data_IF_627349189539
#
_entry.id   IF_627349189539
#
_cell.length_a   1.000
_cell.length_b   1.000
_cell.length_c   1.000
_cell.angle_alpha   90.00
_cell.angle_beta   90.00
_cell.angle_gamma   90.00
#
_symmetry.space_group_name_H-M   'P 1'
#
loop_
_entity.id
_entity.type
_entity.pdbx_description
1 polymer ?
#
# COMPACT_ATOMS: atom_id res chain seq x y z
N UNK A 1 -2.42 -22.05 18.29
CA UNK A 1 -1.99 -21.65 16.85
C UNK A 1 -3.23 -21.95 15.78
N UNK A 2 -4.14 -20.55 15.47
CA UNK A 2 -5.27 -20.69 14.84
C UNK A 2 -4.90 -20.71 13.71
N UNK A 3 -3.88 -20.03 12.75
CA UNK A 3 -3.69 -20.22 11.39
C UNK A 3 -2.46 -20.46 11.07
N UNK A 4 -1.85 -20.98 10.27
CA UNK A 4 -0.63 -20.75 9.48
C UNK A 4 0.01 -19.39 8.45
N UNK A 5 1.13 -18.96 8.43
CA UNK A 5 0.93 -17.73 7.80
C UNK A 5 1.34 -18.32 6.00
N UNK A 6 0.87 -17.46 5.13
CA UNK A 6 0.70 -17.61 4.09
C UNK A 6 2.14 -16.62 3.51
N UNK A 7 1.63 -15.91 3.57
CA UNK A 7 2.75 -14.69 2.72
C UNK A 7 2.83 -13.83 3.70
N UNK A 8 3.98 -12.50 3.11
CA UNK A 8 4.14 -11.22 3.81
C UNK A 8 4.29 -9.85 2.49
N UNK A 9 3.72 -9.20 2.50
CA UNK A 9 4.06 -7.97 2.21
C UNK A 9 4.35 -6.88 2.54
N UNK A 10 4.65 -6.23 1.51
CA UNK A 10 5.10 -4.48 2.00
C UNK A 10 4.65 -3.58 0.29
N UNK A 11 3.89 -2.45 0.69
CA UNK A 11 3.50 -1.38 -0.73
C UNK A 11 4.83 -0.86 -0.80
N UNK A 12 4.88 -0.55 -2.40
CA UNK A 12 5.84 0.32 -3.25
C UNK A 12 5.29 1.46 -3.77
N UNK A 13 5.95 2.46 -4.22
CA UNK A 13 5.82 3.24 -4.89
C UNK A 13 5.73 3.17 -6.78
N UNK A 14 4.86 2.74 -7.44
CA UNK A 14 4.94 2.18 -8.81
C UNK A 14 5.08 3.80 -9.83
N UNK A 15 5.82 3.79 -11.06
CA UNK A 15 6.20 4.74 -11.86
C UNK A 15 6.47 4.69 -12.57
N UNK A 16 5.86 5.45 -13.84
CA UNK A 16 5.68 5.37 -15.37
C UNK A 16 7.74 6.11 -15.78
N UNK A 17 8.22 5.36 -16.38
CA UNK A 17 9.66 6.13 -16.84
C UNK A 17 9.34 7.02 -18.17
N UNK A 18 8.15 6.61 -18.92
CA UNK A 18 8.50 7.73 -19.92
C UNK A 18 7.77 8.84 -19.96
N UNK A 19 6.78 8.77 -18.67
CA UNK A 19 6.39 10.16 -18.22
C UNK A 19 7.08 10.95 -17.49
N UNK A 20 8.09 10.96 -16.63
CA UNK A 20 9.40 11.07 -15.84
C UNK A 20 10.14 11.54 -17.24
N UNK A 21 10.70 11.04 -17.82
CA UNK A 21 11.81 11.26 -18.98
C UNK A 21 10.94 12.26 -19.66
N UNK A 22 9.43 12.11 -20.06
CA UNK A 22 8.52 13.36 -20.87
C UNK A 22 8.61 14.81 -19.88
N UNK A 23 8.49 14.41 -18.92
CA UNK A 23 8.87 15.72 -17.91
C UNK A 23 10.43 16.50 -17.42
N UNK A 24 10.89 15.67 -17.71
CA UNK A 24 12.63 15.77 -17.12
C UNK A 24 13.10 15.90 -15.53
N UNK A 25 12.17 14.97 -15.24
CA UNK A 25 11.84 14.56 -13.75
C UNK A 25 12.50 13.06 -13.45
N UNK A 26 13.87 13.42 -12.59
CA UNK A 26 14.35 12.17 -12.09
C UNK A 26 13.45 11.12 -11.15
N UNK A 27 13.89 9.65 -11.09
CA UNK A 27 13.09 8.58 -10.91
C UNK A 27 13.31 8.44 -9.41
N UNK A 28 12.71 8.03 -8.51
CA UNK A 28 12.19 7.90 -7.01
C UNK A 28 13.29 7.50 -6.61
N UNK A 29 13.88 7.99 -5.53
CA UNK A 29 14.93 6.60 -4.69
C UNK A 29 14.63 7.10 -3.49
N UNK A 30 15.53 6.19 -2.49
CA UNK A 30 15.44 6.01 -1.40
C UNK A 30 15.28 7.60 -0.49
N UNK A 31 15.75 8.76 -1.07
CA UNK A 31 16.03 10.04 -0.58
C UNK A 31 14.62 11.12 -0.50
N UNK A 32 13.53 10.00 -1.93
CA UNK A 32 12.11 10.84 -2.00
C UNK A 32 11.27 10.95 -1.01
N UNK A 33 10.64 12.38 -0.92
CA UNK A 33 9.93 13.13 0.28
C UNK A 33 8.88 13.01 -0.37
N UNK A 34 7.64 13.36 0.39
CA UNK A 34 6.15 14.36 0.43
C UNK A 34 6.64 14.74 -0.89
N UNK A 35 7.35 16.17 -0.46
CA UNK A 35 7.76 17.36 -1.29
C UNK A 35 8.27 17.09 -2.93
N UNK A 36 9.01 16.29 -2.72
CA UNK A 36 9.57 15.27 -4.24
C UNK A 36 8.15 14.81 -4.65
N UNK A 37 7.52 14.15 -4.40
CA UNK A 37 6.04 13.19 -4.98
C UNK A 37 5.35 14.16 -5.24
N UNK A 38 4.88 15.69 -4.67
CA UNK A 38 4.18 16.64 -5.12
C UNK A 38 5.02 17.66 -6.42
N UNK A 39 6.69 17.71 -6.31
CA UNK A 39 7.02 18.28 -6.95
C UNK A 39 7.00 17.81 -8.58
N UNK A 40 6.93 16.19 -8.40
CA UNK A 40 7.34 15.07 -9.86
C UNK A 40 5.80 15.24 -10.34
N UNK A 41 4.87 15.23 -9.33
CA UNK A 41 3.18 15.28 -10.02
C UNK A 41 2.85 16.15 -10.79
N UNK A 42 3.51 17.59 -10.09
CA UNK A 42 3.11 18.76 -10.82
C UNK A 42 4.03 19.00 -11.70
N UNK A 43 5.28 18.52 -12.12
CA UNK A 43 5.52 18.81 -13.67
C UNK A 43 5.31 17.83 -14.65
N UNK A 44 5.11 16.52 -14.19
CA UNK A 44 4.64 15.35 -14.98
C UNK A 44 3.14 16.20 -15.44
N UNK A 45 1.98 16.44 -14.82
CA UNK A 45 1.10 16.54 -15.18
C UNK A 45 1.29 18.12 -16.12
N UNK A 46 1.87 19.04 -15.88
CA UNK A 46 2.55 20.14 -16.66
C UNK A 46 2.82 19.74 -18.14
N UNK A 47 3.55 18.50 -18.01
CA UNK A 47 4.70 18.46 -19.41
C UNK A 47 3.61 17.44 -20.22
N UNK A 48 2.66 16.41 -19.65
CA UNK A 48 1.91 15.30 -20.53
C UNK A 48 0.92 15.48 -20.68
N UNK A 49 0.22 16.17 -19.54
CA UNK A 49 -1.19 16.19 -19.23
C UNK A 49 -1.91 15.39 -18.33
N UNK A 50 -1.05 14.30 -18.03
CA UNK A 50 -1.79 12.83 -17.03
C UNK A 50 -1.08 13.38 -15.87
N UNK A 51 -1.98 12.65 -15.35
CA UNK A 51 -2.17 12.09 -13.43
C UNK A 51 -0.84 12.25 -13.39
N UNK A 52 -0.51 12.90 -11.92
CA UNK A 52 1.39 12.94 -11.88
C UNK A 52 1.12 11.52 -10.46
N UNK A 53 0.15 11.37 -9.64
CA UNK A 53 -0.26 10.81 -8.37
C UNK A 53 -1.55 10.43 -8.33
N UNK A 54 -1.53 9.51 -8.17
CA UNK A 54 -3.15 8.64 -8.12
C UNK A 54 -3.55 8.13 -6.57
N UNK A 55 -3.74 9.34 -5.73
CA UNK A 55 -3.98 9.03 -4.49
C UNK A 55 -4.81 8.44 -4.07
N UNK A 56 -5.10 7.16 -3.91
CA UNK A 56 -6.35 6.26 -3.69
C UNK A 56 -6.92 6.22 -2.57
N UNK A 57 -7.88 6.59 -1.80
CA UNK A 57 -8.68 6.34 -0.75
C UNK A 57 -8.95 5.14 -0.52
N UNK A 58 -7.95 4.37 0.26
CA UNK A 58 -7.30 2.79 0.93
C UNK A 58 -6.58 2.84 1.69
N UNK A 59 -7.07 2.06 2.77
CA UNK A 59 -5.77 1.84 3.62
C UNK A 59 -4.61 1.36 3.51
N UNK A 60 -4.49 -0.15 3.05
CA UNK A 60 -3.13 -0.45 2.78
C UNK A 60 -2.57 0.22 1.90
N UNK A 61 -2.75 0.43 0.41
CA UNK A 61 -2.72 0.93 -0.64
C UNK A 61 -2.62 2.60 -0.88
N UNK A 62 -2.96 3.39 1.07
CA UNK A 62 -2.87 4.41 0.33
C UNK A 62 -2.38 5.28 2.08
N UNK A 63 -3.15 5.98 2.72
CA UNK A 63 -3.28 6.60 3.71
C UNK A 63 -2.38 6.33 4.87
N UNK A 64 -2.68 4.64 5.08
CA UNK A 64 -1.98 4.54 6.52
C UNK A 64 -0.21 4.64 6.13
N UNK A 65 -0.41 4.35 5.02
CA UNK A 65 1.62 4.36 4.90
C UNK A 65 1.94 5.74 5.35
N UNK A 66 1.34 7.24 4.91
CA UNK A 66 1.80 8.32 5.26
C UNK A 66 1.41 8.51 6.94
N UNK A 67 0.59 8.15 7.62
CA UNK A 67 0.25 8.20 8.88
C UNK A 67 1.56 7.50 9.63
N UNK A 68 1.56 6.57 9.16
CA UNK A 68 3.16 5.98 10.23
C UNK A 68 4.32 6.48 9.45
N UNK A 69 4.59 6.73 8.37
CA UNK A 69 5.93 7.99 7.79
C UNK A 69 5.70 9.12 8.75
N UNK A 70 4.81 9.94 9.24
CA UNK A 70 4.52 11.22 10.06
C UNK A 70 4.96 10.81 11.18
N UNK A 71 4.90 9.52 11.58
CA UNK A 71 5.07 9.10 13.26
C UNK A 71 3.72 8.67 14.10
N UNK A 72 2.42 9.15 13.30
CA UNK A 72 1.08 8.86 13.53
C UNK A 72 1.56 7.38 13.55
N UNK A 73 -0.06 6.76 14.23
CA UNK A 73 -0.65 5.44 14.02
C UNK A 73 -2.02 5.90 13.72
N UNK A 74 -2.82 4.64 13.59
CA UNK A 74 -4.29 3.85 13.68
C UNK A 74 -5.14 3.49 14.44
N UNK A 75 -4.45 2.18 15.67
CA UNK A 75 -4.81 1.83 16.85
C UNK A 75 -2.95 2.12 17.83
N UNK A 76 -3.32 2.58 18.89
CA UNK A 76 -2.48 2.51 19.95
C UNK A 76 -2.10 0.83 19.87
N UNK A 77 -0.85 1.24 20.84
CA UNK A 77 -0.14 -0.35 20.89
C UNK A 77 -0.90 -1.80 21.77
N UNK A 78 -1.68 -1.16 22.39
CA UNK A 78 -2.76 -2.17 23.29
C UNK A 78 -4.03 -2.42 21.99
N UNK A 79 -4.17 -1.55 20.95
CA UNK A 79 -5.39 -1.70 20.21
C UNK A 79 -6.61 -1.35 20.52
N UNK A 80 -6.70 -0.33 21.75
CA UNK A 80 -7.99 -0.39 22.52
C UNK A 80 -8.27 0.96 22.18
N UNK A 81 -7.50 1.89 21.55
CA UNK A 81 -7.65 3.56 21.37
C UNK A 81 -7.25 3.55 19.71
N UNK A 82 -8.30 4.54 18.91
CA UNK A 82 -7.53 5.08 18.07
C UNK A 82 -6.68 6.31 17.72
N UNK A 83 -6.21 6.78 16.80
CA UNK A 83 -5.17 7.65 16.49
C UNK A 83 -5.41 9.13 15.70
N UNK A 84 -7.03 8.57 15.47
CA UNK A 84 -7.21 9.87 14.08
C UNK A 84 -6.91 11.21 14.42
N UNK A 85 -6.99 11.43 15.75
CA UNK A 85 -7.18 12.72 15.73
C UNK A 85 -5.73 13.31 16.78
N UNK A 86 -4.59 12.44 16.67
CA UNK A 86 -3.42 12.68 16.86
C UNK A 86 -2.78 13.53 15.72
N UNK A 87 -1.72 14.49 16.52
CA UNK A 87 -1.32 15.37 15.37
C UNK A 87 -0.94 14.90 14.22
N UNK A 88 0.54 14.01 14.40
CA UNK A 88 1.21 13.43 13.38
C UNK A 88 0.01 12.66 12.28
N UNK A 89 -1.00 12.14 13.04
CA UNK A 89 -2.13 11.10 12.07
C UNK A 89 -2.42 12.36 11.22
N UNK A 90 -3.43 13.24 11.77
CA UNK A 90 -4.33 14.94 11.40
C UNK A 90 -2.68 15.32 10.20
N UNK A 91 -2.03 15.38 10.48
CA UNK A 91 -1.12 16.21 9.29
C UNK A 91 -1.23 15.39 8.15
N UNK A 92 -0.74 14.00 8.50
CA UNK A 92 -0.84 13.03 7.22
C UNK A 92 -2.21 12.72 6.41
N UNK A 93 -3.40 12.98 7.08
CA UNK A 93 -4.25 12.09 6.47
C UNK A 93 -5.07 14.11 5.61
N UNK A 94 -4.44 15.31 6.44
CA UNK A 94 -4.60 16.37 5.65
C UNK A 94 -3.84 16.49 4.31
N UNK A 95 -2.63 16.32 4.72
CA UNK A 95 -1.48 16.21 3.31
C UNK A 95 -2.12 14.96 2.60
N UNK A 96 -2.59 13.48 2.14
CA UNK A 96 -3.07 12.59 1.73
C UNK A 96 -4.40 12.99 0.96
N UNK A 97 -5.16 13.73 1.85
CA UNK A 97 -6.38 14.11 1.17
C UNK A 97 -6.34 15.45 0.23
N UNK A 98 -5.18 16.00 0.75
CA UNK A 98 -4.89 17.05 0.15
C UNK A 98 -4.32 17.17 -1.41
N UNK A 99 -3.56 15.88 -1.97
CA UNK A 99 -2.89 15.89 -2.93
C UNK A 99 -4.37 16.15 -4.24
N UNK A 100 -5.44 15.06 -3.61
CA UNK A 100 -6.44 15.44 -4.27
C UNK A 100 -7.76 16.05 -5.18
N UNK A 101 -6.75 17.28 -4.23
CA UNK A 101 -7.25 19.07 -4.42
C UNK A 101 -6.68 19.72 -5.42
N UNK A 102 -5.76 18.83 -6.50
CA UNK A 102 -4.75 19.08 -7.29
C UNK A 102 -5.32 18.30 -8.78
N UNK A 103 -5.39 19.61 -9.74
CA UNK A 103 -5.56 18.88 -10.85
C UNK A 103 -4.31 17.98 -11.67
N UNK A 104 -3.14 17.29 -10.87
CA UNK A 104 -2.67 16.68 -11.48
C UNK A 104 -2.79 15.20 -10.61
N UNK A 105 -3.97 15.26 -9.62
CA UNK A 105 -4.45 13.96 -9.21
C UNK A 105 -5.90 13.84 -9.32
N UNK A 106 -6.14 12.70 -9.54
CA UNK A 106 -7.79 12.17 -9.80
C UNK A 106 -8.67 12.29 -8.71
N UNK A 107 -9.96 12.92 -8.64
CA UNK A 107 -10.43 13.02 -7.51
C UNK A 107 -11.20 11.47 -7.15
N UNK A 108 -12.10 11.36 -6.08
CA UNK A 108 -12.95 9.83 -5.88
C UNK A 108 -13.98 9.73 -6.52
N UNK A 109 -14.29 10.41 -7.18
CA UNK A 109 -15.43 10.28 -8.51
C UNK A 109 -14.87 9.49 -9.55
N UNK A 110 -13.51 10.08 -10.08
CA UNK A 110 -12.59 8.67 -11.11
C UNK A 110 -12.38 7.64 -10.45
N UNK A 111 -11.89 7.75 -9.14
CA UNK A 111 -11.98 6.57 -8.99
C UNK A 111 -13.10 5.82 -8.16
N UNK A 112 -13.91 6.05 -8.08
CA UNK A 112 -15.66 5.17 -8.48
C UNK A 112 -15.56 4.53 -9.29
N UNK A 113 -14.72 4.93 -10.43
CA UNK A 113 -15.09 4.16 -11.97
C UNK A 113 -13.98 3.61 -12.51
N UNK A 114 -12.73 4.02 -11.99
CA UNK A 114 -11.74 3.67 -12.67
C UNK A 114 -10.54 3.15 -11.56
N UNK A 115 -10.09 2.12 -11.39
CA UNK A 115 -8.97 1.29 -10.36
C UNK A 115 -7.76 2.58 -10.81
N UNK A 116 -7.17 2.87 -9.66
CA UNK A 116 -5.44 3.05 -9.79
C UNK A 116 -4.74 2.34 -11.14
N UNK A 117 -4.46 0.97 -10.44
CA UNK A 117 -3.37 0.44 -11.95
C UNK A 117 -4.40 0.11 -13.01
N UNK A 118 -5.53 0.41 -13.52
CA UNK A 118 -6.17 0.19 -14.19
C UNK A 118 -5.55 1.66 -15.52
N UNK A 119 -5.97 2.42 -14.02
CA UNK A 119 -5.72 4.35 -14.42
C UNK A 119 -4.39 3.95 -15.44
N UNK A 120 -3.10 3.56 -14.53
CA UNK A 120 -1.69 3.35 -14.81
C UNK A 120 -1.35 2.86 -16.01
N UNK A 121 -1.88 1.59 -16.29
CA UNK A 121 -1.79 0.82 -17.21
C UNK A 121 -2.75 1.52 -18.92
N UNK A 122 -3.47 2.12 -18.75
CA UNK A 122 -3.64 3.05 -19.59
C UNK A 122 -3.13 3.92 -19.72
N UNK A 123 -2.25 4.62 -19.02
CA UNK A 123 -1.33 5.39 -19.56
C UNK A 123 -2.07 7.02 -18.87
N UNK A 124 -2.73 7.07 -17.85
CA UNK A 124 -3.33 8.42 -17.54
C UNK A 124 -2.58 9.02 -16.65
N UNK A 125 -2.26 8.43 -15.35
CA UNK A 125 -1.62 8.70 -15.02
C UNK A 125 0.25 8.24 -14.08
N UNK A 126 1.05 8.80 -13.90
CA UNK A 126 2.46 8.00 -13.93
C UNK A 126 2.94 7.23 -12.45
N UNK A 127 2.05 7.59 -11.03
CA UNK A 127 2.28 7.04 -10.08
C UNK A 127 1.26 6.55 -9.26
N UNK A 128 1.57 5.87 -8.46
CA UNK A 128 0.56 5.04 -7.62
C UNK A 128 1.03 4.28 -6.92
N UNK A 129 0.35 3.70 -5.51
CA UNK A 129 0.97 2.37 -4.71
C UNK A 129 -0.04 1.17 -5.18
N UNK A 130 1.18 0.15 -5.22
CA UNK A 130 0.83 -1.57 -5.13
C UNK A 130 1.58 -1.98 -4.03
N UNK A 131 1.01 -3.18 -4.18
CA UNK A 131 1.33 -4.11 -3.36
C UNK A 131 2.23 -5.38 -4.37
N UNK A 132 2.88 -5.83 -3.59
CA UNK A 132 4.36 -7.12 -4.17
C UNK A 132 3.39 -7.96 -4.66
N UNK A 133 2.22 -8.27 -4.36
CA UNK A 133 1.69 -9.42 -4.51
C UNK A 133 0.47 -9.19 -6.52
N UNK A 134 1.07 -7.85 -6.61
CA UNK A 134 0.29 -7.77 -8.17
C UNK A 134 0.89 -7.58 -9.16
N UNK A 135 2.42 -7.31 -8.96
CA UNK A 135 3.44 -7.09 -9.71
C UNK A 135 3.61 -8.00 -10.97
N UNK A 136 3.80 -9.32 -10.51
CA UNK A 136 3.94 -10.41 -12.13
C UNK A 136 2.58 -10.62 -12.61
N UNK A 137 1.81 -10.43 -11.94
CA UNK A 137 0.48 -10.81 -12.97
C UNK A 137 0.13 -8.88 -13.44
N UNK A 138 0.45 -7.71 -13.22
CA UNK A 138 0.52 -6.49 -13.89
C UNK A 138 2.15 -6.77 -15.38
N UNK A 139 2.74 -7.13 -14.47
CA UNK A 139 3.43 -7.36 -16.10
C UNK A 139 3.61 -8.92 -17.17
N UNK A 140 2.67 -9.45 -16.61
CA UNK A 140 2.08 -11.09 -18.05
C UNK A 140 0.82 -9.84 -18.40
N UNK A 141 -0.15 -9.14 -17.84
CA UNK A 141 -0.95 -8.86 -18.24
C UNK A 141 -0.67 -7.60 -19.31
N UNK A 142 0.35 -6.71 -19.33
CA UNK A 142 0.61 -5.58 -19.90
C UNK A 142 1.82 -5.40 -20.55
N UNK A 143 2.33 -6.86 -21.06
CA UNK A 143 3.55 -7.33 -22.05
C UNK A 143 3.79 -5.86 -22.83
N UNK A 144 3.46 -5.13 -23.04
CA UNK A 144 3.47 -3.68 -23.94
C UNK A 144 3.73 -2.75 -23.05
N UNK A 145 3.92 -2.74 -21.68
CA UNK A 145 4.35 -1.63 -20.85
C UNK A 145 5.94 -2.23 -19.72
N UNK A 146 6.19 -3.55 -20.32
CA UNK A 146 7.73 -4.39 -19.83
C UNK A 146 8.35 -3.06 -20.26
N UNK A 147 8.84 -2.58 -19.38
CA UNK A 147 10.42 -1.55 -19.39
C UNK A 147 10.18 -0.21 -19.21
N UNK A 148 8.80 0.01 -19.46
CA UNK A 148 8.08 1.41 -19.39
C UNK A 148 8.05 2.00 -17.98
N UNK A 149 8.21 1.31 -16.91
CA UNK A 149 7.67 1.54 -15.77
C UNK A 149 8.79 0.20 -14.67
N UNK A 150 8.57 1.17 -13.29
CA UNK A 150 9.36 0.21 -12.27
C UNK A 150 8.50 0.52 -11.29
N UNK A 151 9.37 0.22 -9.99
CA UNK A 151 9.03 0.38 -8.57
C UNK A 151 10.07 1.25 -7.73
N UNK A 152 9.53 2.06 -6.56
CA UNK A 152 10.61 2.11 -5.77
C UNK A 152 9.97 1.91 -4.07
N UNK A 153 11.11 2.67 -3.74
CA UNK A 153 10.52 2.68 -2.19
C UNK A 153 9.68 3.86 -2.19
N UNK A 154 8.70 3.92 -0.85
CA UNK A 154 8.01 4.98 -1.08
C UNK A 154 8.22 6.66 0.01
N UNK A 155 8.03 7.20 -0.58
CA UNK A 155 8.50 8.43 -0.14
C UNK A 155 8.26 8.46 1.06
N UNK A 156 9.77 9.79 1.95
CA UNK A 156 9.51 9.53 3.31
C UNK A 156 8.84 11.08 3.93
N UNK A 157 8.27 10.77 5.33
CA UNK A 157 8.21 12.02 5.49
C UNK A 157 9.10 13.47 5.91
N UNK A 158 9.01 14.12 5.48
CA UNK A 158 10.41 15.05 5.47
C UNK A 158 10.22 16.39 6.70
N UNK A 159 9.63 15.72 7.68
CA UNK A 159 9.40 16.52 9.05
C UNK A 159 8.32 15.00 9.80
N UNK A 160 9.28 13.88 10.30
CA UNK A 160 8.07 12.94 10.98
C UNK A 160 8.00 13.65 12.33
N UNK A 161 7.23 13.49 13.16
CA UNK A 161 7.05 13.88 14.81
C UNK A 161 7.69 12.65 15.30
N UNK A 162 7.96 11.61 14.82
CA UNK A 162 8.92 10.58 15.56
C UNK A 162 9.32 9.72 13.91
N UNK A 163 10.41 9.30 14.42
CA UNK A 163 11.25 7.85 13.52
C UNK A 163 11.98 8.68 12.45
N UNK A 164 12.22 8.14 10.85
CA UNK A 164 12.90 9.01 10.40
C UNK A 164 12.05 8.82 9.10
N UNK A 165 10.88 9.21 9.14
CA UNK A 165 10.03 9.45 7.90
C UNK A 165 10.01 8.09 7.02
N UNK A 166 10.18 6.84 6.98
CA UNK A 166 9.93 5.70 6.56
C UNK A 166 8.68 4.92 7.07
N UNK A 167 8.26 4.33 6.49
CA UNK A 167 7.11 3.11 6.62
C UNK A 167 6.49 2.79 5.56
N UNK A 168 5.93 1.85 5.72
CA UNK A 168 5.17 0.31 4.19
C UNK A 168 4.46 -0.24 5.20
N UNK A 169 3.31 -0.65 5.05
CA UNK A 169 2.07 -1.09 5.67
C UNK A 169 2.46 -2.50 5.18
N UNK A 170 2.53 -3.34 6.10
CA UNK A 170 3.05 -4.85 6.01
C UNK A 170 1.91 -5.46 6.48
N UNK A 171 0.95 -5.99 5.53
CA UNK A 171 -0.02 -7.24 5.86
C UNK A 171 0.48 -8.87 5.71
N UNK A 172 -0.56 -9.65 5.28
CA UNK A 172 -0.32 -10.96 4.82
C UNK A 172 -1.12 -12.06 5.07
N UNK A 173 -1.36 -12.99 4.42
CA UNK A 173 -2.52 -13.94 4.39
C UNK A 173 -2.49 -15.32 5.50
N UNK A 174 -3.01 -15.60 5.85
CA UNK A 174 -3.08 -17.07 6.82
C UNK A 174 -3.98 -17.95 6.04
N UNK A 175 -3.67 -19.68 5.97
CA UNK A 175 -4.45 -20.10 5.76
C UNK A 175 -4.92 -20.35 7.44
N UNK A 176 -6.51 -21.06 6.93
CA UNK A 176 -7.18 -21.77 8.08
C UNK A 176 -8.09 -22.47 7.74
N UNK A 177 -8.55 -23.12 8.67
CA UNK A 177 -10.16 -23.63 8.38
C UNK A 177 -10.87 -23.36 9.95
N UNK A 178 -12.50 -23.83 9.61
CA UNK A 178 -13.58 -23.84 10.56
C UNK A 178 -13.31 -25.00 11.43
N UNK A 179 -13.40 -24.46 12.56
CA UNK A 179 -13.63 -25.70 13.72
C UNK A 179 -14.80 -26.90 13.60
N UNK A 180 -15.62 -26.66 12.63
CA UNK A 180 -16.54 -27.72 12.00
C UNK A 180 -16.45 -28.53 11.38
N UNK A 181 -14.86 -28.16 10.42
CA UNK A 181 -14.97 -28.86 9.61
C UNK A 181 -14.42 -30.40 9.59
N UNK A 182 -15.09 -31.39 9.31
CA UNK A 182 -15.67 -33.01 9.53
C UNK A 182 -13.92 -33.79 9.05
N UNK A 183 -13.24 -33.30 8.46
CA UNK A 183 -11.85 -33.55 8.04
C UNK A 183 -11.10 -33.26 8.81
N UNK A 184 -10.58 -32.46 9.90
CA UNK A 184 -10.13 -31.69 10.61
C UNK A 184 -8.33 -32.24 10.36
N UNK A 185 -8.39 -33.46 10.31
CA UNK A 185 -6.80 -34.00 10.64
C UNK A 185 -6.12 -34.23 9.18
N UNK A 186 -7.12 -34.17 8.09
CA UNK A 186 -6.34 -34.51 6.89
C UNK A 186 -5.89 -32.50 6.20
N UNK A 187 -7.32 -31.71 6.90
CA UNK A 187 -6.70 -30.15 6.57
C UNK A 187 -5.22 -29.76 7.52
N UNK A 188 -5.24 -30.51 8.73
CA UNK A 188 -4.25 -29.62 9.53
C UNK A 188 -2.61 -30.66 8.81
N UNK A 189 -2.71 -31.70 7.87
CA UNK A 189 -1.64 -32.29 7.52
C UNK A 189 -1.31 -31.17 6.56
N UNK A 190 -2.28 -31.11 5.57
CA UNK A 190 -2.51 -29.59 4.45
C UNK A 190 -1.64 -28.56 5.13
N UNK A 191 -2.30 -28.17 6.10
CA UNK A 191 -1.96 -26.91 6.45
C UNK A 191 -0.21 -26.76 7.46
N UNK A 192 0.05 -27.85 7.73
CA UNK A 192 1.52 -28.32 8.03
C UNK A 192 2.28 -28.00 6.74
N UNK A 193 1.94 -29.05 5.36
CA UNK A 193 2.47 -28.39 4.31
C UNK A 193 2.71 -27.15 3.80
N UNK A 194 1.61 -26.20 4.09
CA UNK A 194 1.51 -25.20 3.72
C UNK A 194 2.51 -24.49 4.09
N UNK A 195 2.88 -24.70 5.47
CA UNK A 195 3.51 -23.68 6.44
C UNK A 195 5.19 -24.48 6.02
N UNK A 196 5.36 -25.28 6.11
CA UNK A 196 6.81 -26.23 5.75
C UNK A 196 7.20 -25.35 4.66
N UNK A 197 8.78 -25.30 4.76
CA UNK A 197 9.94 -24.69 3.72
C UNK A 197 9.37 -24.90 2.40
N UNK A 198 9.16 -26.35 2.45
CA UNK A 198 9.01 -27.02 1.11
C UNK A 198 7.67 -26.47 0.48
N UNK A 199 6.13 -25.90 1.02
CA UNK A 199 5.39 -25.30 0.54
C UNK A 199 5.39 -24.13 0.38
N UNK A 200 6.32 -23.29 1.03
CA UNK A 200 6.80 -22.14 1.42
C UNK A 200 7.28 -21.65 0.14
N UNK A 201 8.20 -22.28 -0.13
CA UNK A 201 9.34 -22.54 -1.02
C UNK A 201 8.49 -22.47 -2.74
N UNK A 202 7.52 -23.85 -2.73
CA UNK A 202 6.64 -23.31 -4.03
C UNK A 202 5.50 -22.21 -4.12
N UNK A 203 4.73 -21.82 -3.25
CA UNK A 203 4.84 -20.78 -3.26
C UNK A 203 5.44 -19.51 -4.10
N UNK A 204 6.28 -19.41 -3.19
CA UNK A 204 7.41 -17.91 -4.04
C UNK A 204 8.06 -18.27 -5.35
N UNK A 205 7.97 -19.56 -5.88
CA UNK A 205 8.31 -19.63 -7.00
C UNK A 205 7.37 -19.54 -8.06
N UNK A 206 6.28 -19.39 -7.28
CA UNK A 206 5.29 -18.92 -8.29
C UNK A 206 5.21 -17.94 -8.25
N UNK A 207 5.95 -16.43 -7.62
CA UNK A 207 5.93 -15.20 -7.91
C UNK A 207 4.32 -14.61 -7.62
N UNK A 208 3.17 -15.48 -6.97
CA UNK A 208 2.10 -14.94 -6.01
C UNK A 208 2.31 -14.11 -5.32
N UNK A 209 3.18 -14.13 -4.13
CA UNK A 209 3.60 -13.25 -3.22
C UNK A 209 5.11 -13.85 -2.78
N UNK A 210 5.28 -12.55 -1.71
CA UNK A 210 6.32 -13.22 -0.51
C UNK A 210 6.39 -14.36 0.43
N UNK A 211 7.27 -14.90 0.33
CA UNK A 211 6.65 -16.26 1.65
C UNK A 211 6.78 -15.66 2.92
N UNK A 212 5.95 -16.42 3.51
CA UNK A 212 6.41 -16.04 4.92
C UNK A 212 7.24 -16.65 5.68
N UNK A 213 7.80 -17.76 5.63
CA UNK A 213 8.71 -18.15 5.63
C UNK A 213 10.74 -17.74 5.67
N UNK A 214 10.97 -17.16 6.33
CA UNK A 214 11.97 -16.81 6.63
C UNK A 214 13.05 -17.49 5.81
N UNK A 215 13.84 -16.27 5.31
CA UNK A 215 14.50 -17.12 4.17
C UNK A 215 14.22 -17.64 2.47
N UNK A 216 13.24 -16.91 2.30
CA UNK A 216 12.63 -17.91 1.05
C UNK A 216 12.06 -16.54 0.11
N UNK A 217 12.85 -15.40 0.42
CA UNK A 217 12.22 -13.70 -0.04
C UNK A 217 12.41 -14.19 -1.62
N UNK A 218 14.27 -14.49 -1.54
CA UNK A 218 14.92 -15.10 -2.99
C UNK A 218 13.86 -15.87 -4.22
N UNK A 219 12.81 -16.80 -3.72
CA UNK A 219 12.40 -17.58 -4.38
C UNK A 219 11.30 -16.99 -5.04
N UNK A 220 10.82 -15.47 -4.46
CA UNK A 220 9.47 -14.77 -5.02
C UNK A 220 10.54 -13.87 -5.86
N UNK A 221 11.67 -13.58 -5.57
CA UNK A 221 12.32 -12.15 -6.39
C UNK A 221 13.01 -13.09 -7.65
N UNK A 222 13.38 -14.43 -7.68
CA UNK A 222 13.88 -15.36 -8.66
C UNK A 222 12.77 -15.17 -9.97
N UNK A 223 11.40 -15.07 -9.91
CA UNK A 223 10.65 -14.84 -10.55
C UNK A 223 10.56 -13.90 -11.38
N UNK A 224 11.27 -12.73 -11.36
CA UNK A 224 11.13 -11.24 -11.93
C UNK A 224 12.74 -11.51 -12.51
N UNK A 225 13.47 -12.08 -12.40
CA UNK A 225 15.14 -12.28 -13.12
C UNK A 225 15.32 -11.57 -14.72
N UNK A 226 14.23 -11.73 -15.67
CA UNK A 226 13.82 -12.03 -16.77
C UNK A 226 13.03 -10.09 -17.21
N UNK A 227 12.56 -9.40 -16.10
CA UNK A 227 12.14 -8.10 -15.92
C UNK A 227 13.11 -7.15 -15.88
N UNK A 228 13.11 -5.94 -16.58
CA UNK A 228 14.29 -4.66 -15.99
C UNK A 228 13.24 -3.91 -14.81
N UNK A 229 12.68 -4.26 -13.65
CA UNK A 229 12.29 -4.10 -12.79
C UNK A 229 12.88 -4.16 -11.13
N UNK A 230 12.99 -3.04 -10.24
CA UNK A 230 13.42 -3.16 -8.98
C UNK A 230 12.69 -3.60 -8.02
N UNK A 231 11.87 -5.42 -8.20
CA UNK A 231 11.43 -5.49 -6.86
C UNK A 231 12.00 -5.74 -5.85
N UNK A 232 13.52 -5.70 -5.05
CA UNK A 232 14.11 -5.82 -4.53
C UNK A 232 13.51 -4.84 -2.94
N UNK A 233 13.00 -3.33 -4.44
CA UNK A 233 12.68 -2.54 -2.65
C UNK A 233 11.52 -3.09 -1.86
N UNK A 234 10.61 -4.22 -2.56
CA UNK A 234 9.66 -4.67 -1.42
C UNK A 234 10.51 -5.37 -0.60
N UNK A 235 11.38 -6.13 -0.48
CA UNK A 235 12.25 -7.02 0.48
C UNK A 235 12.90 -5.82 1.32
N UNK A 236 13.23 -4.90 0.96
CA UNK A 236 14.02 -4.27 1.16
C UNK A 236 13.50 -3.27 2.33
N UNK A 237 12.23 -2.41 2.11
CA UNK A 237 11.30 -2.35 3.14
C UNK A 237 10.51 -2.96 4.22
N UNK A 238 10.94 -4.18 4.20
CA UNK A 238 11.07 -4.98 5.66
C UNK A 238 11.37 -4.36 6.76
N UNK A 239 12.43 -3.69 7.04
CA UNK A 239 13.41 -3.63 7.81
C UNK A 239 12.38 -2.08 8.18
N UNK A 240 11.67 -1.46 7.44
CA UNK A 240 11.05 -0.14 8.43
C UNK A 240 9.58 0.07 8.18
N UNK A 241 9.13 -1.63 7.82
CA UNK A 241 7.07 -2.40 7.52
C UNK A 241 6.39 -2.13 9.23
N UNK A 242 5.57 -1.57 8.86
CA UNK A 242 4.59 -1.75 10.19
C UNK A 242 3.33 -2.55 9.50
N UNK A 243 3.17 -3.37 10.83
CA UNK A 243 2.21 -4.26 10.93
C UNK A 243 0.63 -4.13 10.26
N UNK A 244 0.04 -4.01 9.26
CA UNK A 244 -1.59 -3.63 9.59
C UNK A 244 -2.19 -3.66 10.73
N UNK A 245 -2.74 -2.69 11.43
CA UNK A 245 -3.50 -3.23 12.59
C UNK A 245 -4.61 -3.59 12.20
N UNK A 246 -5.10 -4.42 13.66
CA UNK A 246 -6.06 -5.27 13.55
C UNK A 246 -6.45 -5.51 14.99
N UNK A 247 -7.81 -5.41 15.15
CA UNK A 247 -8.56 -5.83 16.10
C UNK A 247 -9.63 -6.45 16.12
N UNK A 248 -10.38 -7.27 17.09
CA UNK A 248 -11.71 -7.77 16.92
C UNK A 248 -13.05 -6.79 16.32
N UNK A 249 -13.27 -5.82 16.48
CA UNK A 249 -14.10 -5.22 15.95
C UNK A 249 -13.73 -4.00 14.98
N UNK A 250 -12.41 -4.60 14.04
CA UNK A 250 -11.83 -3.87 12.71
C UNK A 250 -13.27 -4.13 11.72
N UNK A 251 -13.78 -5.29 11.39
CA UNK A 251 -15.08 -5.16 10.61
C UNK A 251 -16.05 -5.10 10.81
N UNK A 252 -16.20 -4.03 12.03
CA UNK A 252 -17.55 -3.20 11.70
C UNK A 252 -17.26 -1.57 12.04
N UNK A 253 -15.95 -1.26 12.49
CA UNK A 253 -15.64 -0.23 12.26
C UNK A 253 -14.78 0.01 10.90
N UNK A 254 -14.14 -0.37 10.12
CA UNK A 254 -13.71 -0.05 8.93
C UNK A 254 -14.43 0.81 7.99
N UNK A 255 -15.15 -0.19 7.35
CA UNK A 255 -16.35 0.12 6.72
C UNK A 255 -17.33 1.84 7.11
N UNK A 256 -17.37 2.23 8.30
CA UNK A 256 -17.91 3.09 8.90
C UNK A 256 -16.47 4.49 8.93
N UNK A 257 -15.18 3.75 8.93
CA UNK A 257 -14.10 5.17 8.67
C UNK A 257 -14.00 5.01 7.59
N UNK A 258 -13.74 4.31 6.89
CA UNK A 258 -13.96 4.79 4.98
C UNK A 258 -15.33 5.46 4.65
N UNK A 259 -16.73 5.44 5.16
CA UNK A 259 -17.76 6.50 4.68
C UNK A 259 -17.36 7.62 5.00
N UNK A 260 -16.71 7.64 6.68
CA UNK A 260 -16.66 9.42 7.16
C UNK A 260 -15.11 10.31 6.15
N UNK A 261 -14.00 9.10 5.63
CA UNK A 261 -13.11 9.22 4.95
C UNK A 261 -13.80 9.83 3.39
N UNK A 262 -14.40 9.59 2.75
CA UNK A 262 -14.51 9.86 1.86
C UNK A 262 -15.83 10.76 2.00
N UNK A 263 -16.47 11.31 2.91
CA UNK A 263 -17.22 12.69 2.97
C UNK A 263 -16.27 13.85 2.67
N UNK A 264 -15.32 13.60 3.72
CA UNK A 264 -13.77 14.83 3.57
C UNK A 264 -13.76 15.12 2.43
N UNK A 265 -13.81 14.27 1.46
CA UNK A 265 -12.84 13.80 0.04
C UNK A 265 -14.12 14.63 -0.56
N UNK A 266 -15.20 14.33 -0.49
CA UNK A 266 -16.35 15.13 -1.25
C UNK A 266 -16.66 16.33 -0.81
N UNK A 267 -15.72 16.93 0.44
CA UNK A 267 -15.86 18.18 0.89
C UNK A 267 -17.21 18.44 1.86
N UNK A 268 -18.35 17.35 1.92
CA UNK A 268 -19.34 17.32 2.41
C UNK A 268 -19.21 17.08 3.94
N UNK A 269 -18.12 16.95 4.42
CA UNK A 269 -17.68 17.21 5.73
C UNK A 269 -16.68 17.44 5.75
N UNK A 270 -16.18 18.99 7.03
CA UNK A 270 -14.71 19.31 7.43
C UNK A 270 -13.96 18.31 8.13
N UNK A 271 -12.27 18.31 8.16
CA UNK A 271 -11.05 16.95 8.52
C UNK A 271 -11.29 17.48 9.85
N UNK A 272 -11.77 17.98 10.50
CA UNK A 272 -11.39 17.58 11.83
C UNK A 272 -12.49 17.24 12.73
N UNK A 273 -14.08 17.68 11.71
CA UNK A 273 -15.01 17.00 12.33
C UNK A 273 -15.18 15.48 11.70
N UNK A 274 -14.56 15.16 10.45
CA UNK A 274 -14.24 13.69 10.02
C UNK A 274 -13.21 13.06 11.30
N UNK A 275 -12.27 13.54 11.42
CA UNK A 275 -11.49 12.81 12.05
C UNK A 275 -11.83 12.40 13.51
N UNK A 276 -12.51 13.18 14.37
CA UNK A 276 -13.17 12.94 15.36
C UNK A 276 -14.33 12.14 15.29
N UNK A 277 -15.34 11.94 14.09
CA UNK A 277 -16.11 11.13 14.19
C UNK A 277 -15.10 9.80 13.87
N UNK A 278 -14.10 9.33 12.80
CA UNK A 278 -13.49 8.12 12.67
C UNK A 278 -12.99 7.27 13.67
N UNK A 279 -12.66 8.70 15.09
CA UNK A 279 -11.54 8.46 16.60
C UNK A 279 -12.78 7.79 17.17
N UNK A 280 -13.99 8.40 17.11
CA UNK A 280 -15.07 8.10 18.02
C UNK A 280 -16.14 6.75 17.75
N UNK A 281 -15.94 6.43 16.44
CA UNK A 281 -16.52 4.99 15.62
C UNK A 281 -15.64 3.72 16.30
N UNK A 282 -14.41 4.03 16.16
CA UNK A 282 -13.47 2.74 16.70
C UNK A 282 -13.33 3.03 18.08
N UNK A 283 -13.35 3.86 19.15
CA UNK A 283 -13.49 3.81 20.12
C UNK A 283 -14.52 3.39 21.10
N UNK A 284 -15.42 3.32 20.35
CA UNK A 284 -16.70 2.63 20.91
C UNK A 284 -16.55 0.89 20.74
#
# INVERSE_FOLDING_TARGET
>A
LYAVPKDKDTVGLVYNKEMFDAAGVAYPDENWTWDDLVSASEKIYAATGKYGYMAYADDQLGYWNFVYQAGGYILNEDKTKAGFTQPATEKAIKFYIGLQQNDWCPDQTYFAETAPGTAFFSEKGAMFLEGDWNILAELQNYPEMVGKWDVAVLPKCPDPESGDGRATISNGLCYATAASNKNLDTVKDILKFFGSEEGQRIQGESGAAIPAYQGLEDTWAGCFAEYPINIQCFIDMFEYSVQSVNNASRPEWKSKVNDELLKIYAGTEDIETGLQKMQDIVDQ
#
